data_IF_810673136294
#
_entry.id   IF_810673136294
#
_cell.length_a   1.000
_cell.length_b   1.000
_cell.length_c   1.000
_cell.angle_alpha   90.00
_cell.angle_beta   90.00
_cell.angle_gamma   90.00
#
_symmetry.space_group_name_H-M   'P 1'
#
loop_
_entity.id
_entity.type
_entity.pdbx_description
1 polymer ?
#
# COMPACT_ATOMS: atom_id res chain seq x y z
N UNK A 1 -11.27 2.52 -15.17
CA UNK A 1 -11.43 3.07 -13.78
C UNK A 1 -11.97 4.34 -13.31
N UNK A 2 -12.79 4.56 -12.68
CA UNK A 2 -13.60 5.70 -11.82
C UNK A 2 -12.57 6.54 -11.33
N UNK A 3 -11.77 6.29 -11.12
CA UNK A 3 -10.19 7.22 -10.38
C UNK A 3 -11.16 8.78 -9.99
N UNK A 4 -11.12 9.03 -8.73
CA UNK A 4 -11.84 10.59 -8.73
C UNK A 4 -12.86 10.69 -8.98
N UNK A 5 -13.98 9.55 -9.18
CA UNK A 5 -15.86 10.19 -9.48
C UNK A 5 -16.43 8.98 -8.36
N UNK A 6 -15.75 7.40 -8.69
CA UNK A 6 -16.62 6.80 -7.80
C UNK A 6 -15.90 5.41 -7.66
N UNK A 7 -15.95 4.97 -5.81
CA UNK A 7 -15.52 3.13 -5.91
C UNK A 7 -16.07 2.26 -6.22
N UNK A 8 -15.23 1.21 -6.67
CA UNK A 8 -16.10 0.17 -7.52
C UNK A 8 -16.91 -0.47 -6.92
N UNK A 9 -17.31 -0.41 -5.56
CA UNK A 9 -17.95 -0.94 -4.60
C UNK A 9 -19.76 -0.19 -4.96
N UNK A 10 -18.97 1.57 -5.25
CA UNK A 10 -20.29 2.36 -5.75
C UNK A 10 -21.21 2.10 -7.14
N UNK A 11 -20.08 1.50 -7.51
CA UNK A 11 -20.12 2.06 -9.56
C UNK A 11 -21.29 0.31 -9.10
N UNK A 12 -20.83 -0.38 -8.83
CA UNK A 12 -21.21 -2.46 -8.73
C UNK A 12 -22.68 -1.69 -7.94
N UNK A 13 -23.13 -1.14 -7.11
CA UNK A 13 -24.39 -1.09 -6.37
C UNK A 13 -25.33 0.07 -7.73
N UNK A 14 -24.49 1.11 -7.97
CA UNK A 14 -25.30 1.81 -9.10
C UNK A 14 -25.72 0.90 -10.52
N UNK A 15 -24.89 0.10 -10.65
CA UNK A 15 -25.03 -0.77 -12.01
C UNK A 15 -26.61 -1.97 -11.64
N UNK A 16 -25.84 -2.83 -10.52
CA UNK A 16 -26.97 -3.90 -10.07
C UNK A 16 -28.49 -2.68 -9.94
N UNK A 17 -28.67 -1.88 -8.92
CA UNK A 17 -30.02 -0.86 -8.94
C UNK A 17 -30.94 -1.08 -10.50
N UNK A 18 -29.77 -0.38 -11.18
CA UNK A 18 -30.09 -0.25 -13.00
C UNK A 18 -30.53 -1.66 -13.58
N UNK A 19 -29.80 -2.46 -13.63
CA UNK A 19 -30.27 -3.69 -13.79
C UNK A 19 -32.02 -4.22 -13.49
N UNK A 20 -31.64 -4.10 -11.80
CA UNK A 20 -33.18 -4.98 -11.35
C UNK A 20 -34.18 -4.01 -11.65
N UNK A 21 -33.77 -2.66 -12.33
CA UNK A 21 -35.34 -1.58 -12.41
C UNK A 21 -35.85 -2.12 -13.53
N UNK A 22 -34.50 -2.51 -14.53
CA UNK A 22 -34.97 -2.47 -16.41
C UNK A 22 -35.39 -4.21 -16.29
N UNK A 23 -34.75 -5.23 -15.43
CA UNK A 23 -35.02 -6.71 -15.75
C UNK A 23 -35.36 -7.25 -14.39
N UNK A 24 -37.34 -7.20 -13.81
CA UNK A 24 -37.05 -7.33 -12.28
C UNK A 24 -36.69 -8.96 -12.21
N UNK A 25 -37.29 -9.67 -12.95
CA UNK A 25 -37.10 -11.02 -12.88
C UNK A 25 -35.21 -11.63 -13.06
N UNK A 26 -34.78 -10.52 -13.33
CA UNK A 26 -33.03 -10.90 -13.58
C UNK A 26 -32.44 -11.07 -11.92
N UNK A 27 -31.37 -12.05 -11.70
CA UNK A 27 -30.71 -12.31 -10.51
C UNK A 27 -29.48 -11.65 -10.75
N UNK A 28 -28.93 -10.62 -10.24
CA UNK A 28 -27.87 -9.98 -10.44
C UNK A 28 -26.67 -10.04 -9.30
N UNK A 29 -25.57 -10.24 -9.62
CA UNK A 29 -24.51 -10.27 -8.77
C UNK A 29 -23.33 -9.51 -9.38
N UNK A 30 -23.35 -8.83 -7.67
CA UNK A 30 -22.59 -7.26 -8.09
C UNK A 30 -20.92 -8.25 -7.48
N UNK A 31 -20.19 -8.59 -8.93
CA UNK A 31 -18.32 -8.40 -7.78
C UNK A 31 -17.47 -7.38 -8.24
N UNK A 32 -17.07 -7.10 -7.02
CA UNK A 32 -16.27 -5.37 -7.32
C UNK A 32 -14.58 -5.80 -7.23
N UNK A 33 -14.04 -5.24 -8.52
CA UNK A 33 -12.84 -5.56 -8.48
C UNK A 33 -11.74 -4.43 -8.21
N UNK A 34 -11.07 -4.86 -7.39
CA UNK A 34 -9.94 -4.32 -7.23
C UNK A 34 -8.42 -4.42 -8.33
N UNK A 35 -7.55 -3.27 -8.83
CA UNK A 35 -6.46 -3.60 -9.49
C UNK A 35 -5.12 -3.29 -8.51
N UNK A 36 -5.13 -3.56 -7.44
CA UNK A 36 -3.65 -3.28 -6.19
C UNK A 36 -3.67 -1.64 -6.00
N UNK A 37 -4.58 -0.85 -6.45
CA UNK A 37 -4.60 0.55 -6.08
C UNK A 37 -5.77 1.15 -5.08
N UNK A 38 -6.14 2.12 -4.84
CA UNK A 38 -7.07 2.61 -4.31
C UNK A 38 -8.59 1.72 -4.19
N UNK A 39 -8.89 1.48 -2.67
CA UNK A 39 -10.07 0.42 -2.56
C UNK A 39 -9.47 -0.82 -2.64
N UNK A 40 -8.67 -1.45 -2.89
CA UNK A 40 -8.43 -2.55 -2.79
C UNK A 40 -8.64 -3.45 -1.34
N UNK A 41 -8.42 -2.60 -0.62
CA UNK A 41 -8.68 -3.31 1.06
C UNK A 41 -9.77 -3.69 1.24
N UNK A 42 -10.44 -2.03 0.88
CA UNK A 42 -12.43 -2.06 1.33
C UNK A 42 -12.51 -3.95 0.22
N UNK A 43 -12.23 -4.05 -0.87
CA UNK A 43 -13.03 -4.70 -1.39
C UNK A 43 -12.63 -6.19 -0.69
N UNK A 44 -11.42 -6.63 -0.20
CA UNK A 44 -10.84 -7.69 0.47
C UNK A 44 -11.82 -7.98 1.69
N UNK A 45 -12.07 -6.60 2.34
CA UNK A 45 -12.51 -6.65 3.93
C UNK A 45 -13.56 -6.96 3.33
N UNK A 46 -14.69 -6.59 2.78
CA UNK A 46 -15.95 -6.77 2.20
C UNK A 46 -16.48 -8.36 1.57
N UNK A 47 -15.00 -8.68 0.93
CA UNK A 47 -15.54 -10.17 0.77
C UNK A 47 -15.08 -11.36 1.93
N UNK A 48 -14.01 -11.05 2.47
CA UNK A 48 -13.74 -12.01 3.41
C UNK A 48 -13.74 -11.53 5.11
N UNK A 49 -14.30 -10.87 5.07
CA UNK A 49 -14.48 -10.16 6.19
C UNK A 49 -13.02 -9.61 6.86
N UNK A 50 -12.99 -9.11 8.18
CA UNK A 50 -11.94 -8.91 8.83
C UNK A 50 -11.48 -7.75 9.40
N UNK A 51 -10.74 -6.79 9.97
CA UNK A 51 -10.81 -5.19 10.76
C UNK A 51 -9.82 -4.49 9.76
N UNK A 52 -10.12 -3.04 9.52
CA UNK A 52 -9.21 -2.83 9.03
C UNK A 52 -8.62 -1.52 10.47
N UNK A 53 -6.80 -1.80 10.32
CA UNK A 53 -5.61 -1.37 10.94
C UNK A 53 -5.26 0.11 10.69
N UNK A 54 -5.46 1.01 11.38
CA UNK A 54 -4.66 2.14 11.33
C UNK A 54 -3.69 2.59 11.96
N UNK A 55 -2.59 2.68 11.55
CA UNK A 55 -1.48 3.73 12.23
C UNK A 55 -0.92 4.79 11.70
N UNK A 56 0.01 5.56 12.09
CA UNK A 56 0.82 6.81 12.25
C UNK A 56 1.71 6.12 11.08
N UNK A 57 2.04 7.08 9.96
CA UNK A 57 3.22 5.86 8.84
C UNK A 57 3.78 7.71 8.25
N UNK A 58 4.71 7.21 7.77
CA UNK A 58 5.23 8.61 6.70
C UNK A 58 4.96 8.72 5.63
N UNK A 59 4.48 9.80 4.76
CA UNK A 59 3.84 10.03 3.73
C UNK A 59 5.10 9.60 2.53
N UNK A 60 4.76 10.17 1.40
CA UNK A 60 5.88 10.25 -0.09
C UNK A 60 7.29 11.03 0.42
N UNK A 61 6.67 12.30 0.91
CA UNK A 61 7.93 13.15 1.97
C UNK A 61 8.04 13.38 2.78
N UNK A 62 8.21 12.12 3.63
CA UNK A 62 8.54 11.70 5.09
C UNK A 62 7.79 12.77 6.37
N UNK A 63 6.59 13.66 5.53
CA UNK A 63 5.59 14.13 7.05
C UNK A 63 4.56 12.60 7.13
N UNK A 64 4.35 13.02 8.25
CA UNK A 64 3.71 12.00 9.70
C UNK A 64 1.84 12.28 8.88
N UNK A 65 1.16 11.07 8.76
CA UNK A 65 0.23 10.62 8.18
C UNK A 65 -0.77 9.42 8.74
N UNK A 66 -2.06 9.39 8.69
CA UNK A 66 -2.57 8.57 9.10
C UNK A 66 -3.03 7.63 7.87
N UNK A 67 -2.17 6.04 7.78
CA UNK A 67 -2.54 5.28 7.11
C UNK A 67 -3.53 3.92 7.28
N UNK A 68 -4.06 3.12 6.74
CA UNK A 68 -4.43 1.92 7.15
C UNK A 68 -4.16 0.52 5.87
N UNK A 69 -4.33 -0.54 6.69
CA UNK A 69 -4.35 -1.65 5.40
C UNK A 69 -5.75 -2.92 6.39
N UNK A 70 -6.04 -3.84 5.86
CA UNK A 70 -6.72 -4.79 6.12
C UNK A 70 -6.24 -6.22 6.56
N UNK A 71 -6.81 -6.61 7.71
CA UNK A 71 -6.19 -7.58 8.24
C UNK A 71 -7.97 -8.87 7.99
N UNK A 72 -7.10 -9.66 6.97
CA UNK A 72 -8.00 -11.22 7.06
C UNK A 72 -7.82 -12.00 7.37
N UNK A 73 -8.73 -13.33 7.32
CA UNK A 73 -8.30 -14.51 7.83
C UNK A 73 -8.10 -14.90 9.23
N UNK A 74 -8.79 -14.15 9.97
CA UNK A 74 -8.68 -14.22 11.65
C UNK A 74 -7.14 -13.60 11.76
N UNK A 75 -6.64 -12.59 10.83
CA UNK A 75 -5.20 -11.94 11.18
C UNK A 75 -3.76 -12.21 10.55
N UNK A 76 -4.13 -13.27 10.05
CA UNK A 76 -2.94 -14.12 9.16
C UNK A 76 -2.40 -13.47 7.75
N UNK A 77 -3.57 -12.52 7.18
CA UNK A 77 -3.26 -12.37 5.94
C UNK A 77 -3.54 -10.84 5.95
N UNK A 78 -2.45 -10.21 5.67
CA UNK A 78 -2.15 -8.61 5.26
C UNK A 78 -2.69 -8.17 4.46
N UNK A 79 -3.36 -7.18 3.77
CA UNK A 79 -3.59 -6.56 2.97
C UNK A 79 -3.42 -5.40 2.88
N UNK A 80 -2.54 -4.70 2.01
CA UNK A 80 -1.87 -3.06 2.10
C UNK A 80 -1.87 -2.55 1.07
N UNK A 81 -2.84 -1.35 0.56
CA UNK A 81 -2.09 -0.58 -0.98
C UNK A 81 -1.30 0.11 -0.13
N UNK A 82 -0.31 -0.10 -1.55
CA UNK A 82 0.87 1.97 -1.59
C UNK A 82 -0.02 2.66 -1.66
N UNK A 83 -0.89 3.16 -2.17
CA UNK A 83 -1.94 4.27 -2.69
C UNK A 83 -2.21 4.99 -1.34
N UNK A 84 -2.03 3.91 -0.07
CA UNK A 84 -2.89 4.54 1.40
C UNK A 84 -1.30 5.53 2.26
N UNK A 85 -0.40 5.54 1.69
CA UNK A 85 1.29 6.12 2.20
C UNK A 85 1.65 6.80 1.02
N UNK A 86 1.79 6.22 -0.09
CA UNK A 86 2.80 6.66 -1.47
C UNK A 86 1.87 6.42 -2.90
N UNK A 87 0.42 7.15 -2.50
CA UNK A 87 -0.31 7.29 -3.58
C UNK A 87 -0.07 8.27 -4.86
N UNK A 88 -0.21 8.78 -6.16
CA UNK A 88 -0.60 9.90 -6.83
C UNK A 88 -1.66 11.02 -6.29
N UNK A 89 -1.92 11.03 -5.38
CA UNK A 89 -3.12 12.15 -4.56
C UNK A 89 -2.07 13.31 -3.81
N UNK A 90 -1.03 11.94 -3.28
CA UNK A 90 0.13 12.71 -2.12
C UNK A 90 1.17 13.45 -3.15
N UNK A 91 1.34 13.37 -3.91
CA UNK A 91 2.53 13.87 -5.00
C UNK A 91 2.10 15.32 -4.94
N UNK A 92 0.97 15.73 -4.47
CA UNK A 92 0.90 17.06 -4.84
C UNK A 92 0.56 17.37 -6.22
N UNK A 93 0.63 19.20 -6.58
CA UNK A 93 0.12 19.68 -7.90
C UNK A 93 1.83 19.12 -8.82
N UNK A 94 3.08 19.39 -8.30
CA UNK A 94 4.13 19.16 -8.99
C UNK A 94 4.55 17.60 -8.62
N UNK A 95 4.66 17.09 -9.61
CA UNK A 95 5.45 15.44 -9.22
C UNK A 95 6.24 15.24 -9.66
N UNK A 96 7.20 14.98 -8.37
CA UNK A 96 8.70 14.80 -8.60
C UNK A 96 9.00 13.43 -7.87
N UNK A 97 8.87 12.59 -8.71
CA UNK A 97 9.39 10.89 -8.19
C UNK A 97 10.66 10.29 -7.74
N UNK A 98 11.88 11.42 -8.23
CA UNK A 98 13.44 11.59 -7.63
C UNK A 98 13.40 11.96 -5.88
N UNK A 99 12.25 12.63 -5.47
CA UNK A 99 12.41 12.91 -4.07
C UNK A 99 11.06 12.31 -3.05
N UNK A 100 10.46 11.19 -3.79
CA UNK A 100 9.15 10.55 -3.20
C UNK A 100 10.22 9.17 -2.59
N UNK A 101 9.24 9.08 -1.40
CA UNK A 101 9.67 7.27 -0.84
C UNK A 101 8.42 6.42 -0.72
N UNK A 102 8.77 5.18 -0.63
CA UNK A 102 7.95 4.49 0.08
C UNK A 102 7.85 4.01 1.08
N UNK A 103 8.51 4.73 2.57
CA UNK A 103 9.03 4.41 3.41
C UNK A 103 7.84 3.80 4.33
N UNK A 104 6.96 4.51 4.33
CA UNK A 104 5.35 4.78 4.68
C UNK A 104 5.05 2.89 4.48
N UNK A 105 5.33 2.48 3.26
CA UNK A 105 4.66 1.06 2.55
C UNK A 105 5.85 0.19 3.71
N UNK A 106 6.63 0.46 4.04
CA UNK A 106 7.52 -0.69 4.81
C UNK A 106 6.82 -0.55 6.58
N UNK A 107 6.67 0.58 6.98
CA UNK A 107 6.01 0.98 8.35
C UNK A 107 4.37 0.01 8.50
N UNK A 108 3.70 0.12 7.09
CA UNK A 108 2.69 -1.04 7.07
C UNK A 108 3.11 -2.32 7.46
N UNK A 109 3.64 -2.45 6.47
CA UNK A 109 4.61 -4.28 6.32
C UNK A 109 5.00 -4.88 7.59
N UNK A 110 5.78 -3.74 8.64
CA UNK A 110 6.29 -4.02 9.27
C UNK A 110 5.06 -4.27 10.71
N UNK A 111 3.95 -3.49 10.63
CA UNK A 111 2.83 -3.20 11.83
C UNK A 111 2.17 -4.57 11.70
N UNK A 112 2.02 -5.17 10.32
CA UNK A 112 1.07 -5.87 9.99
C UNK A 112 1.81 -7.03 10.42
N UNK A 113 3.21 -7.75 9.88
CA UNK A 113 3.85 -8.81 10.39
C UNK A 113 3.72 -8.81 12.51
N UNK A 114 4.43 -7.72 12.78
CA UNK A 114 4.26 -7.56 14.49
C UNK A 114 2.97 -7.96 14.70
N UNK A 115 1.59 -7.42 13.93
CA UNK A 115 0.72 -8.19 14.72
C UNK A 115 0.07 -9.84 14.24
N UNK A 116 1.43 -10.35 13.83
CA UNK A 116 1.16 -11.80 13.63
C UNK A 116 0.46 -11.95 12.08
N UNK A 117 0.58 -10.90 11.03
CA UNK A 117 0.28 -11.37 9.42
C UNK A 117 1.63 -12.32 9.12
N UNK A 118 0.79 -14.20 8.73
CA UNK A 118 1.68 -14.51 7.95
C UNK A 118 2.07 -14.58 6.32
N UNK A 119 0.92 -13.64 5.66
CA UNK A 119 1.15 -13.49 4.68
C UNK A 119 0.79 -11.89 4.06
N UNK A 120 1.64 -11.59 3.60
CA UNK A 120 1.34 -9.50 3.40
C UNK A 120 1.23 -9.63 1.86
N UNK A 121 0.17 -9.22 1.87
CA UNK A 121 -0.10 -8.26 0.07
C UNK A 121 0.29 -7.71 -0.10
N UNK A 122 0.67 -6.63 -0.81
CA UNK A 122 1.16 -5.56 -1.24
C UNK A 122 0.30 -4.60 -2.74
N UNK A 123 -0.44 -4.07 -2.89
CA UNK A 123 -1.16 -4.02 -3.98
C UNK A 123 -0.01 -2.71 -4.45
N UNK A 124 0.50 -2.71 -5.95
CA UNK A 124 1.52 -1.39 -6.01
C UNK A 124 0.56 -0.35 -7.08
N UNK A 125 -0.59 -0.15 -7.55
CA UNK A 125 -1.46 0.56 -7.86
C UNK A 125 -1.31 1.64 -7.63
N UNK A 126 -1.29 2.71 -8.30
CA UNK A 126 -1.62 4.10 -7.94
C UNK A 126 -0.20 4.56 -7.25
N UNK A 127 0.83 4.20 -7.48
CA UNK A 127 1.96 4.61 -6.83
C UNK A 127 2.38 5.72 -7.50
N UNK A 128 2.96 6.65 -6.24
CA UNK A 128 3.63 8.34 -6.74
C UNK A 128 5.36 7.88 -6.77
N UNK A 129 5.86 6.83 -6.15
CA UNK A 129 7.23 6.51 -6.09
C UNK A 129 8.04 6.09 -6.94
N UNK A 130 8.97 6.25 -6.94
CA UNK A 130 10.28 5.69 -8.03
C UNK A 130 11.50 5.30 -7.02
N UNK A 131 11.87 4.86 -6.30
CA UNK A 131 12.17 4.80 -5.27
C UNK A 131 13.00 3.54 -5.73
N UNK A 132 12.57 2.50 -5.75
CA UNK A 132 13.21 0.85 -6.24
C UNK A 132 12.42 -0.21 -4.96
N UNK A 133 12.11 0.70 -4.11
CA UNK A 133 11.52 0.15 -3.15
C UNK A 133 12.32 0.25 -1.92
N UNK A 134 13.17 0.85 -1.81
CA UNK A 134 14.04 1.23 -1.10
C UNK A 134 13.47 1.79 0.19
N UNK A 135 13.29 2.79 0.22
CA UNK A 135 12.15 3.14 1.30
C UNK A 135 11.58 2.35 1.87
N UNK A 136 10.84 1.82 1.68
CA UNK A 136 10.15 0.19 2.31
C UNK A 136 11.24 -0.33 2.70
N UNK A 137 12.38 -0.97 2.16
CA UNK A 137 13.46 -1.73 2.63
C UNK A 137 13.98 -0.84 3.87
N UNK A 138 13.99 0.33 3.92
CA UNK A 138 14.86 0.93 5.34
C UNK A 138 13.75 0.94 6.32
N UNK A 139 12.68 1.01 6.32
CA UNK A 139 11.66 1.20 7.37
C UNK A 139 11.64 -0.38 7.77
N UNK A 140 11.98 -1.50 7.15
CA UNK A 140 11.76 -2.92 7.44
C UNK A 140 13.50 -3.07 8.23
N UNK A 141 14.35 -2.21 8.10
CA UNK A 141 15.59 -2.30 8.90
C UNK A 141 16.68 -2.59 8.08
N UNK A 142 16.40 -2.29 6.35
CA UNK A 142 17.77 -2.58 5.84
C UNK A 142 18.20 -1.28 5.32
N UNK A 143 19.49 -1.51 5.61
CA UNK A 143 20.48 0.12 5.81
C UNK A 143 21.17 0.27 4.37
N UNK A 144 20.93 1.17 3.55
CA UNK A 144 22.12 1.11 2.29
C UNK A 144 22.86 2.89 2.89
N UNK A 145 24.16 2.35 2.31
CA UNK A 145 25.49 3.60 2.13
C UNK A 145 25.93 3.81 0.85
N UNK A 146 26.23 4.88 1.09
CA UNK A 146 27.15 6.03 0.40
C UNK A 146 28.47 5.59 -0.06
N UNK A 147 28.85 6.34 -0.59
CA UNK A 147 30.88 6.36 -1.05
C UNK A 147 31.04 6.58 0.33
N UNK A 148 31.28 7.78 0.99
CA UNK A 148 31.51 8.01 1.92
C UNK A 148 31.23 6.90 3.35
N UNK A 149 30.68 5.68 2.97
CA UNK A 149 30.30 4.98 4.31
C UNK A 149 29.20 5.90 4.99
N UNK A 150 28.33 6.19 4.51
CA UNK A 150 27.21 6.97 5.23
C UNK A 150 26.13 6.62 4.92
N UNK A 151 25.02 6.45 5.59
CA UNK A 151 24.14 5.42 5.85
C UNK A 151 22.55 6.58 5.05
N UNK A 152 21.60 5.98 4.62
CA UNK A 152 21.22 7.24 3.89
C UNK A 152 19.48 6.27 3.64
N UNK A 153 18.50 7.06 3.49
CA UNK A 153 17.51 6.11 2.89
C UNK A 153 17.28 6.73 1.59
N UNK A 154 17.29 5.94 0.31
CA UNK A 154 17.07 6.11 -1.08
C UNK A 154 15.81 6.72 -1.55
N UNK A 155 16.01 7.65 -2.36
CA UNK A 155 14.80 7.90 -3.36
C UNK A 155 15.04 7.64 -4.88
N UNK A 156 14.05 8.35 -5.81
CA UNK A 156 14.64 7.48 -7.14
C UNK A 156 15.53 8.57 -7.78
N UNK A 157 15.75 9.96 -7.10
CA UNK A 157 16.85 10.92 -7.02
C UNK A 157 18.61 10.49 -6.62
N UNK A 158 18.35 9.40 -6.06
CA UNK A 158 19.70 9.32 -4.70
C UNK A 158 20.13 7.88 -5.29
N UNK A 159 19.33 7.08 -5.97
CA UNK A 159 19.72 5.25 -6.31
C UNK A 159 20.68 4.94 -6.49
N UNK A 160 21.44 5.99 -7.18
CA UNK A 160 23.00 5.85 -8.12
C UNK A 160 24.01 6.19 -7.06
N UNK A 161 23.83 6.52 -5.67
CA UNK A 161 24.71 6.89 -4.72
C UNK A 161 24.72 5.40 -3.64
N UNK A 162 24.14 4.48 -4.02
CA UNK A 162 24.02 3.25 -3.05
C UNK A 162 25.49 1.93 -3.88
N UNK A 163 26.33 2.18 -2.58
CA UNK A 163 27.30 1.52 -2.65
C UNK A 163 27.65 0.18 -2.06
N UNK A 164 26.70 0.36 -1.02
CA UNK A 164 26.31 -1.15 -0.15
C UNK A 164 25.02 -1.01 0.62
N UNK A 165 24.42 -2.20 0.59
CA UNK A 165 23.41 -2.49 1.39
C UNK A 165 23.51 -3.82 2.07
N UNK A 166 23.28 -3.04 3.64
CA UNK A 166 23.04 -3.72 4.57
C UNK A 166 21.93 -4.99 4.78
N UNK A 167 21.54 -5.96 4.91
CA UNK A 167 20.26 -6.58 5.49
C UNK A 167 20.10 -7.20 7.10
N UNK A 168 21.27 -6.90 8.02
CA UNK A 168 21.67 -7.59 9.05
C UNK A 168 20.77 -7.27 10.15
N UNK A 169 19.95 -6.04 9.39
CA UNK A 169 19.08 -5.39 10.54
C UNK A 169 17.82 -5.54 10.58
N UNK A 170 17.88 -6.28 9.50
CA UNK A 170 15.88 -6.82 9.21
C UNK A 170 15.46 -7.23 10.11
N UNK A 171 14.12 -6.60 10.22
CA UNK A 171 12.76 -6.86 10.95
C UNK A 171 13.19 -8.62 11.37
N UNK A 172 12.69 -9.06 12.28
CA UNK A 172 12.64 -10.49 13.21
C UNK A 172 11.48 -11.09 12.23
N UNK A 173 10.48 -9.92 12.70
CA UNK A 173 9.47 -10.17 12.38
C UNK A 173 8.74 -10.70 11.31
N UNK A 174 9.33 -10.07 10.30
CA UNK A 174 9.42 -10.71 8.74
C UNK A 174 10.15 -12.17 8.65
N UNK A 175 10.59 -12.69 9.77
CA UNK A 175 11.10 -13.92 9.34
C UNK A 175 9.90 -15.11 9.05
N UNK A 176 9.75 -15.54 8.20
CA UNK A 176 8.63 -16.67 8.24
C UNK A 176 7.04 -15.97 7.33
N UNK A 177 7.38 -14.53 7.34
CA UNK A 177 5.97 -13.86 6.22
C UNK A 177 6.16 -13.87 4.77
#
# INVERSE_FOLDING_TARGET
>A
SFQGTATSLEVCRIMSRKISEIYPDSEVIAIPAADGGEGSVDVFLKVFGGEKVRIEVKDPYFHDISASYGLVDNGRVAVIEMASCAGIPMAGKTKNPEITTTYGVGQLILSAAQRGAEIIIVGLGDSCTNDGGCGMASALGVQFFDREQQTFIPNGGTLMDIRYIDKSGLAKELSGV
#
